data_IF_832142348404
#
_entry.id   IF_832142348404
#
_cell.length_a   1.000
_cell.length_b   1.000
_cell.length_c   1.000
_cell.angle_alpha   90.00
_cell.angle_beta   90.00
_cell.angle_gamma   90.00
#
_symmetry.space_group_name_H-M   'P 1'
#
loop_
_entity.id
_entity.type
_entity.pdbx_description
1 polymer ?
#
# COMPACT_ATOMS: atom_id res chain seq x y z
N UNK A 1 -47.11 57.25 -12.09
CA UNK A 1 -46.33 56.05 -12.44
C UNK A 1 -44.99 56.26 -12.04
N UNK A 2 -45.00 55.02 -12.23
CA UNK A 2 -45.28 53.22 -11.94
C UNK A 2 -44.38 52.60 -11.31
N UNK A 3 -44.18 51.55 -10.63
CA UNK A 3 -43.85 50.42 -10.12
C UNK A 3 -42.72 49.71 -10.23
N UNK A 4 -41.92 49.67 -10.04
CA UNK A 4 -40.72 48.25 -10.37
C UNK A 4 -40.19 47.50 -9.23
N UNK A 5 -41.02 46.80 -8.30
CA UNK A 5 -40.91 46.00 -7.24
C UNK A 5 -40.26 44.67 -7.72
N UNK A 6 -38.74 44.03 -7.87
CA UNK A 6 -38.68 43.21 -8.19
C UNK A 6 -37.81 42.52 -6.74
N UNK A 7 -38.34 41.01 -6.14
CA UNK A 7 -38.07 40.25 -5.06
C UNK A 7 -36.91 39.56 -5.51
N UNK A 8 -35.66 38.94 -4.62
CA UNK A 8 -35.10 38.44 -4.95
C UNK A 8 -35.51 37.30 -4.00
N UNK A 9 -35.06 36.03 -5.14
CA UNK A 9 -36.15 34.79 -5.66
C UNK A 9 -35.16 33.91 -4.62
N UNK A 10 -35.66 32.86 -3.33
CA UNK A 10 -35.31 31.63 -2.99
C UNK A 10 -34.32 31.08 -3.71
N UNK A 11 -32.32 31.13 -3.38
CA UNK A 11 -31.78 29.95 -3.83
C UNK A 11 -31.03 29.64 -2.77
N UNK A 12 -31.76 29.22 -1.61
CA UNK A 12 -30.85 28.68 -0.51
C UNK A 12 -31.23 27.16 -0.32
N UNK A 13 -32.12 26.33 -0.72
CA UNK A 13 -32.01 25.09 0.06
C UNK A 13 -31.76 24.17 -0.60
N UNK A 14 -31.67 24.20 -2.37
CA UNK A 14 -31.01 23.29 -3.08
C UNK A 14 -29.48 22.77 -2.94
N UNK A 15 -28.63 23.76 -2.43
CA UNK A 15 -27.71 23.48 -2.26
C UNK A 15 -27.03 23.19 -0.67
N UNK A 16 -28.34 23.48 0.16
CA UNK A 16 -27.60 22.45 1.29
C UNK A 16 -27.87 20.98 2.08
N UNK A 17 -29.48 20.69 0.56
CA UNK A 17 -29.79 19.16 1.20
C UNK A 17 -28.21 18.54 -0.36
N UNK A 18 -27.77 19.14 -0.94
CA UNK A 18 -26.75 18.61 -2.12
C UNK A 18 -25.73 18.64 -0.99
N UNK A 19 -25.02 19.44 -0.33
CA UNK A 19 -24.04 19.36 0.39
C UNK A 19 -24.68 18.33 1.70
N UNK A 20 -25.21 18.38 2.43
CA UNK A 20 -26.05 17.37 3.41
C UNK A 20 -25.85 15.82 2.69
N UNK A 21 -26.13 15.41 1.51
CA UNK A 21 -26.45 14.11 1.10
C UNK A 21 -24.69 13.84 0.32
N UNK A 22 -23.71 14.79 -0.27
CA UNK A 22 -22.45 14.54 -0.06
C UNK A 22 -21.93 14.32 1.34
N UNK A 23 -21.96 14.84 2.86
CA UNK A 23 -21.39 14.62 3.78
C UNK A 23 -22.21 13.13 4.44
N UNK A 24 -23.68 12.77 4.08
CA UNK A 24 -24.24 11.52 4.17
C UNK A 24 -23.45 10.24 3.59
N UNK A 25 -22.74 10.28 2.66
CA UNK A 25 -22.37 9.92 1.26
C UNK A 25 -20.55 9.71 1.80
N UNK A 26 -20.07 10.70 2.83
CA UNK A 26 -18.84 10.42 3.07
C UNK A 26 -18.56 10.21 4.58
N UNK A 27 -19.70 9.88 5.45
CA UNK A 27 -19.46 9.17 6.72
C UNK A 27 -19.50 7.18 6.52
N UNK A 28 -20.15 6.48 5.82
CA UNK A 28 -19.73 5.20 5.90
C UNK A 28 -18.29 4.59 5.98
N UNK A 29 -17.15 5.72 5.92
CA UNK A 29 -15.68 5.43 6.21
C UNK A 29 -15.39 6.32 7.08
N UNK A 30 -14.85 6.53 8.09
CA UNK A 30 -14.41 7.29 9.48
C UNK A 30 -12.94 7.56 8.72
N UNK A 31 -12.45 7.75 8.07
CA UNK A 31 -11.18 8.11 7.47
C UNK A 31 -11.16 9.11 6.43
N UNK A 32 -10.17 10.47 6.12
CA UNK A 32 -10.27 11.05 5.10
C UNK A 32 -10.42 11.00 4.10
N UNK A 33 -11.03 11.74 3.43
CA UNK A 33 -10.47 11.34 1.38
C UNK A 33 -9.04 11.01 0.81
N UNK A 34 -8.52 11.88 1.76
CA UNK A 34 -6.99 11.99 0.66
C UNK A 34 -6.12 10.52 1.48
N UNK A 35 -6.35 9.99 2.53
CA UNK A 35 -6.00 9.12 3.22
C UNK A 35 -6.36 8.01 2.53
N UNK A 36 -7.88 7.70 1.91
CA UNK A 36 -8.70 7.30 1.26
C UNK A 36 -8.41 6.19 -0.14
N UNK A 37 -8.35 7.56 -0.65
CA UNK A 37 -7.49 7.57 -2.10
C UNK A 37 -6.26 8.25 -2.17
N UNK A 38 -5.23 7.60 -1.42
CA UNK A 38 -4.19 8.25 -1.44
C UNK A 38 -3.50 7.30 -2.60
N UNK A 39 -3.38 5.99 -2.85
CA UNK A 39 -3.00 5.07 -3.55
C UNK A 39 -3.13 5.65 -4.96
N UNK A 40 -4.75 5.50 -5.12
CA UNK A 40 -5.24 6.08 -6.31
C UNK A 40 -5.11 7.60 -7.23
N UNK A 41 -4.58 8.58 -6.31
CA UNK A 41 -4.20 9.72 -6.28
C UNK A 41 -2.75 9.56 -6.92
N UNK A 42 -2.55 8.65 -6.97
CA UNK A 42 -0.65 9.11 -7.33
C UNK A 42 -0.37 8.34 -8.72
N UNK A 43 0.34 9.33 -9.02
CA UNK A 43 1.00 8.86 -10.59
C UNK A 43 2.03 7.69 -10.85
N UNK A 44 2.24 6.73 -10.43
CA UNK A 44 2.83 5.78 -10.04
C UNK A 44 2.64 4.63 -10.90
N UNK A 45 3.43 4.07 -11.36
CA UNK A 45 3.39 2.35 -12.43
C UNK A 45 2.54 1.50 -11.31
N UNK A 46 1.94 1.09 -11.82
CA UNK A 46 0.52 -0.05 -11.10
C UNK A 46 1.83 -0.91 -10.50
N UNK A 47 2.03 -0.92 -9.29
CA UNK A 47 2.72 -1.89 -8.28
C UNK A 47 2.65 -2.24 -6.37
N UNK A 48 3.28 -2.82 -6.09
CA UNK A 48 3.11 -2.97 -4.63
C UNK A 48 3.50 -1.81 -3.70
N UNK A 49 2.51 -1.06 -4.13
CA UNK A 49 2.04 0.57 -3.27
C UNK A 49 1.71 0.22 -1.96
N UNK A 50 2.13 0.60 -1.20
CA UNK A 50 1.80 0.74 0.36
C UNK A 50 0.52 2.15 0.79
N UNK A 51 -0.24 1.28 1.59
CA UNK A 51 -1.55 2.39 1.99
C UNK A 51 -1.33 3.27 2.29
N UNK A 52 -1.82 4.45 2.66
CA UNK A 52 -1.44 5.85 3.43
C UNK A 52 -0.79 5.73 5.00
N UNK A 53 -1.53 4.99 5.45
CA UNK A 53 -1.21 4.63 7.14
C UNK A 53 0.32 3.59 7.19
N UNK A 54 0.92 3.42 6.32
CA UNK A 54 1.73 2.49 6.23
C UNK A 54 3.19 3.23 5.40
N UNK A 55 2.75 3.89 4.83
CA UNK A 55 3.63 5.05 4.11
C UNK A 55 4.16 5.91 5.31
N UNK A 56 2.97 6.90 6.32
CA UNK A 56 3.10 7.27 7.30
C UNK A 56 3.99 6.72 8.69
N UNK A 57 3.66 5.60 8.93
CA UNK A 57 4.65 4.53 9.87
C UNK A 57 5.80 4.07 9.27
N UNK A 58 6.65 3.91 7.82
CA UNK A 58 7.77 3.62 7.36
C UNK A 58 8.53 5.12 7.43
N UNK A 59 8.14 6.39 7.09
CA UNK A 59 8.50 7.80 7.33
C UNK A 59 8.95 8.03 8.84
N UNK A 60 8.24 7.37 9.90
CA UNK A 60 7.98 7.16 11.55
C UNK A 60 9.59 6.54 11.37
N UNK A 61 9.51 5.38 10.98
CA UNK A 61 10.61 4.13 11.19
C UNK A 61 11.62 4.84 10.82
N UNK A 62 12.15 5.04 9.77
CA UNK A 62 13.14 6.58 9.37
C UNK A 62 13.74 7.32 9.87
N UNK A 63 12.41 8.52 10.09
CA UNK A 63 12.81 9.15 11.10
C UNK A 63 13.95 8.99 12.69
N UNK A 64 12.79 7.89 12.81
CA UNK A 64 13.22 7.33 14.64
C UNK A 64 14.38 6.30 14.50
N UNK A 65 14.82 5.90 13.65
CA UNK A 65 16.20 5.03 12.78
C UNK A 65 17.39 6.18 13.01
N UNK A 66 16.73 7.08 12.33
CA UNK A 66 17.67 7.96 12.17
C UNK A 66 18.28 8.80 13.24
N UNK A 67 17.03 9.10 14.34
CA UNK A 67 18.07 9.96 15.72
C UNK A 67 18.15 8.85 16.41
N UNK A 68 17.56 7.29 16.58
CA UNK A 68 18.27 7.07 17.52
C UNK A 68 20.17 6.42 16.73
N UNK A 69 19.78 6.02 15.89
CA UNK A 69 21.47 6.16 14.76
C UNK A 69 22.63 7.92 15.67
N UNK A 70 21.81 8.27 15.09
CA UNK A 70 22.68 9.67 16.35
C UNK A 70 23.28 9.57 17.54
N UNK A 71 22.18 9.34 18.42
CA UNK A 71 22.30 9.10 19.72
C UNK A 71 23.36 8.29 20.27
N UNK A 72 22.85 6.59 19.51
CA UNK A 72 23.42 5.73 19.61
C UNK A 72 24.91 5.86 19.04
N UNK A 73 25.57 6.50 18.46
CA UNK A 73 26.73 6.34 17.72
C UNK A 73 27.92 7.15 18.10
N UNK A 74 27.01 8.00 18.95
CA UNK A 74 27.92 9.01 20.08
C UNK A 74 28.12 8.30 21.32
N UNK A 75 27.82 7.23 21.61
CA UNK A 75 27.34 6.36 22.90
C UNK A 75 26.46 6.91 24.03
N UNK A 76 25.36 7.58 23.62
CA UNK A 76 24.38 8.79 24.38
C UNK A 76 22.57 7.35 24.92
N UNK A 77 23.01 7.37 26.02
CA UNK A 77 21.53 6.65 26.33
C UNK A 77 20.22 7.54 25.11
N UNK A 78 20.06 6.18 24.42
CA UNK A 78 18.82 6.83 23.57
C UNK A 78 17.15 6.29 24.24
N UNK A 79 16.74 7.57 25.06
CA UNK A 79 15.37 7.35 25.64
C UNK A 79 14.13 7.97 24.61
N UNK A 80 13.18 7.34 25.22
CA UNK A 80 11.65 7.69 24.38
C UNK A 80 11.48 9.29 24.45
N UNK A 81 11.87 9.71 24.82
CA UNK A 81 11.68 11.26 24.97
C UNK A 81 12.39 11.94 24.18
N UNK A 82 13.73 11.50 23.98
CA UNK A 82 14.67 12.07 23.02
C UNK A 82 13.85 11.98 21.69
N UNK A 83 13.70 10.63 21.75
CA UNK A 83 13.63 10.51 20.21
C UNK A 83 11.56 10.57 19.83
N UNK A 84 11.01 11.13 20.72
CA UNK A 84 9.77 11.45 20.39
C UNK A 84 10.40 12.91 19.85
N UNK A 85 10.90 13.68 20.77
CA UNK A 85 11.08 14.96 20.14
C UNK A 85 11.78 15.04 19.44
N UNK A 86 12.65 14.63 18.75
CA UNK A 86 13.62 14.59 17.59
C UNK A 86 12.78 13.85 15.97
N UNK A 87 11.94 12.88 15.83
CA UNK A 87 10.76 12.20 15.05
C UNK A 87 10.17 13.86 15.20
N UNK A 88 9.49 14.04 16.03
CA UNK A 88 8.47 15.24 15.90
C UNK A 88 9.07 16.54 15.29
N UNK A 89 10.31 17.08 15.65
CA UNK A 89 11.32 18.10 14.80
C UNK A 89 11.33 17.83 13.29
N UNK A 90 11.62 16.44 13.43
CA UNK A 90 12.08 16.19 11.63
C UNK A 90 10.47 16.02 10.88
N UNK A 91 9.13 15.48 11.56
CA UNK A 91 8.11 15.40 10.83
C UNK A 91 6.53 16.03 10.80
N UNK A 92 7.36 16.95 11.83
CA UNK A 92 6.38 17.85 12.25
C UNK A 92 4.44 17.45 12.27
N UNK A 93 4.77 15.67 12.82
CA UNK A 93 3.55 15.15 13.37
C UNK A 93 3.99 14.51 14.60
N UNK A 94 2.63 14.03 15.24
CA UNK A 94 2.66 13.45 16.48
C UNK A 94 3.28 12.12 16.76
N UNK A 95 4.39 11.84 17.44
CA UNK A 95 4.53 10.38 17.85
C UNK A 95 5.25 9.88 19.04
N UNK A 96 3.95 8.95 19.38
CA UNK A 96 3.38 8.37 20.51
C UNK A 96 4.16 7.22 20.47
N UNK A 97 4.18 6.65 22.17
CA UNK A 97 4.72 4.83 22.70
C UNK A 97 4.21 4.28 21.56
N UNK A 98 2.77 4.08 21.25
CA UNK A 98 1.74 3.55 20.21
C UNK A 98 2.70 3.14 18.85
N UNK A 99 3.10 4.29 18.45
CA UNK A 99 3.37 4.49 17.09
C UNK A 99 4.70 3.56 17.12
N UNK A 100 5.74 3.37 18.05
CA UNK A 100 6.80 2.45 18.29
C UNK A 100 6.62 1.16 18.66
N UNK A 101 5.68 1.03 19.17
CA UNK A 101 4.49 -0.37 19.31
C UNK A 101 4.63 -0.95 18.00
N UNK A 102 3.59 0.04 17.05
CA UNK A 102 3.65 -0.43 16.01
C UNK A 102 4.88 -0.72 15.42
N UNK A 103 5.76 -0.22 15.32
CA UNK A 103 7.19 -0.64 14.56
C UNK A 103 7.81 -1.47 15.25
N UNK A 104 7.35 -2.19 16.48
CA UNK A 104 8.15 -3.29 16.76
C UNK A 104 6.69 -4.64 16.54
N UNK A 105 5.60 -4.27 15.78
CA UNK A 105 4.57 -5.36 15.36
C UNK A 105 5.32 -5.36 13.76
N UNK A 106 6.26 -4.73 13.32
CA UNK A 106 6.35 -5.03 11.90
C UNK A 106 7.72 -5.30 12.05
N UNK A 107 9.05 -5.09 12.99
CA UNK A 107 10.08 -5.08 12.80
C UNK A 107 10.94 -5.67 14.47
N UNK A 108 10.01 -6.68 14.86
CA UNK A 108 10.50 -7.57 16.14
C UNK A 108 11.48 -7.20 16.80
N UNK A 109 12.61 -7.38 15.56
CA UNK A 109 14.08 -7.42 15.71
C UNK A 109 14.80 -6.64 15.83
N UNK A 110 14.40 -4.98 15.24
CA UNK A 110 15.10 -4.22 15.11
C UNK A 110 15.39 -3.40 16.31
N UNK A 111 14.78 -3.60 17.48
CA UNK A 111 15.47 -2.67 18.47
C UNK A 111 14.96 -3.63 19.85
N UNK A 112 15.64 -3.63 20.73
CA UNK A 112 15.32 -4.17 22.42
C UNK A 112 14.63 -3.18 23.18
N UNK A 113 13.68 -3.57 23.77
CA UNK A 113 13.18 -1.71 24.32
C UNK A 113 13.41 -2.21 26.33
N UNK A 114 13.45 -1.30 26.59
CA UNK A 114 13.94 -1.81 28.69
C UNK A 114 13.26 -0.71 29.09
N UNK A 115 13.17 -0.81 30.67
CA UNK A 115 12.42 0.36 31.44
C UNK A 115 13.58 0.66 32.51
N UNK A 116 14.32 1.81 32.44
CA UNK A 116 15.91 2.39 33.02
C UNK A 116 15.49 3.38 33.90
N UNK A 117 16.28 3.53 34.62
CA UNK A 117 15.94 4.44 35.97
C UNK A 117 17.29 4.94 36.29
N UNK A 118 17.36 6.61 36.75
CA UNK A 118 18.76 6.97 36.61
C UNK A 118 19.24 7.69 35.43
N UNK A 119 18.57 7.90 34.73
CA UNK A 119 19.10 8.26 33.16
C UNK A 119 19.47 9.95 33.93
N UNK A 120 20.80 10.46 33.07
CA UNK A 120 20.41 12.24 33.82
C UNK A 120 20.22 12.69 32.89
N UNK A 121 18.47 13.01 33.18
CA UNK A 121 18.18 13.90 32.33
C UNK A 121 18.51 15.67 32.98
N UNK A 122 18.55 16.46 31.85
CA UNK A 122 19.01 17.97 31.97
C UNK A 122 18.28 18.77 32.70
N UNK A 123 16.75 18.46 33.42
CA UNK A 123 16.14 18.81 34.14
C UNK A 123 16.20 18.47 35.49
N UNK A 124 16.75 19.40 36.12
CA UNK A 124 16.81 19.11 37.80
C UNK A 124 15.41 19.01 38.55
N UNK A 125 14.16 19.25 37.79
CA UNK A 125 12.86 19.19 38.85
C UNK A 125 12.13 18.68 38.72
N UNK A 126 12.77 17.28 38.13
CA UNK A 126 11.37 15.80 37.46
C UNK A 126 12.66 14.48 38.98
N UNK A 127 11.40 14.22 39.55
CA UNK A 127 11.64 13.70 40.72
C UNK A 127 12.75 12.33 40.41
N UNK A 128 13.94 12.09 41.53
CA UNK A 128 14.91 11.25 40.83
C UNK A 128 14.21 9.66 40.71
N UNK A 129 13.28 9.18 40.28
CA UNK A 129 12.41 8.07 40.17
C UNK A 129 11.69 7.67 38.93
N UNK A 130 11.68 8.67 38.19
CA UNK A 130 10.96 7.95 37.18
C UNK A 130 11.85 6.68 36.18
N UNK A 131 11.27 5.89 35.42
CA UNK A 131 11.76 4.88 34.90
C UNK A 131 10.86 5.62 33.39
N UNK A 132 12.14 5.29 32.70
CA UNK A 132 11.98 5.96 31.16
C UNK A 132 12.28 4.82 30.16
N UNK A 133 11.83 4.64 29.17
CA UNK A 133 11.44 3.94 28.26
C UNK A 133 12.82 4.10 27.31
N UNK A 134 13.78 2.94 27.39
CA UNK A 134 14.96 3.16 26.33
C UNK A 134 14.95 2.21 25.24
N UNK A 135 16.14 2.66 24.02
CA UNK A 135 15.73 1.97 22.58
C UNK A 135 16.86 1.37 22.16
N UNK A 136 17.51 0.39 21.93
CA UNK A 136 18.71 -0.13 21.84
C UNK A 136 18.96 -0.71 20.36
N UNK A 137 19.52 -0.26 19.22
CA UNK A 137 19.14 -1.32 18.12
C UNK A 137 19.99 -2.61 18.26
N UNK A 138 19.53 -3.08 17.83
CA UNK A 138 20.10 -4.65 17.47
C UNK A 138 20.93 -4.51 16.08
N UNK A 139 21.75 -5.12 16.16
CA UNK A 139 22.88 -5.18 15.27
C UNK A 139 23.43 -6.71 15.15
N UNK A 140 23.87 -7.16 13.82
CA UNK A 140 24.07 -8.01 13.16
C UNK A 140 25.90 -8.60 14.14
N UNK A 141 26.26 -9.58 14.38
CA UNK A 141 27.45 -9.93 15.39
C UNK A 141 28.07 -9.54 14.20
N UNK A 142 28.53 -9.04 12.70
CA UNK A 142 29.54 -8.34 12.25
C UNK A 142 30.06 -6.89 12.28
N UNK A 143 31.03 -7.02 13.64
CA UNK A 143 31.73 -5.58 13.65
C UNK A 143 31.09 -4.70 14.73
N UNK A 144 32.17 -3.42 15.03
CA UNK A 144 31.62 -2.45 15.56
C UNK A 144 30.16 -1.99 15.70
N UNK A 145 29.26 -1.92 17.17
CA UNK A 145 28.57 -1.24 17.38
C UNK A 145 28.26 0.02 16.90
N UNK A 146 27.87 0.03 15.48
CA UNK A 146 28.06 1.82 14.82
C UNK A 146 26.33 1.13 13.59
N UNK A 147 25.48 2.31 13.68
CA UNK A 147 24.25 2.64 13.09
C UNK A 147 25.09 3.07 11.81
N UNK A 148 25.71 2.78 10.82
CA UNK A 148 26.07 3.32 9.29
C UNK A 148 25.00 3.62 8.41
N UNK A 149 25.49 4.57 7.76
CA UNK A 149 24.08 4.78 7.05
C UNK A 149 24.10 3.61 5.67
N UNK A 150 24.88 3.03 5.55
CA UNK A 150 24.39 1.42 4.98
C UNK A 150 23.52 0.35 5.89
N UNK A 151 23.68 0.36 7.32
CA UNK A 151 22.74 -0.26 8.45
C UNK A 151 21.65 0.12 7.73
N UNK A 152 21.07 1.51 8.29
CA UNK A 152 20.20 2.45 8.32
C UNK A 152 19.29 1.89 6.77
N UNK A 153 20.01 1.92 5.84
CA UNK A 153 19.65 1.93 4.44
C UNK A 153 18.54 0.35 4.44
N UNK A 154 19.52 -0.66 5.10
CA UNK A 154 18.88 -2.04 5.13
C UNK A 154 18.13 -2.41 6.15
N UNK A 155 17.66 -1.25 7.16
CA UNK A 155 16.81 -1.66 8.32
C UNK A 155 15.60 -0.96 7.18
N UNK A 156 15.90 -0.13 6.60
CA UNK A 156 14.64 0.49 5.72
C UNK A 156 14.31 -0.34 4.59
N UNK A 157 14.94 -0.96 4.04
CA UNK A 157 14.39 -2.39 3.08
C UNK A 157 13.91 -3.21 3.71
N UNK A 158 14.28 -3.63 5.01
CA UNK A 158 13.87 -4.70 5.76
C UNK A 158 12.37 -4.36 5.94
N UNK A 159 12.14 -3.09 6.99
CA UNK A 159 11.73 -2.62 7.49
C UNK A 159 9.77 -2.49 6.31
N UNK A 160 10.46 -1.82 4.84
CA UNK A 160 9.17 -1.16 4.05
C UNK A 160 8.59 -3.11 3.07
N UNK A 161 9.65 -3.91 3.15
CA UNK A 161 9.32 -5.73 2.70
C UNK A 161 8.69 -5.99 3.92
N UNK A 162 8.76 -5.66 5.24
CA UNK A 162 7.55 -6.35 6.23
C UNK A 162 6.12 -6.00 5.83
N UNK A 163 6.46 -4.35 5.85
CA UNK A 163 4.87 -3.82 5.61
C UNK A 163 4.30 -3.77 4.28
N UNK A 164 5.40 -4.02 2.90
CA UNK A 164 4.63 -5.12 2.09
C UNK A 164 4.10 -6.71 2.03
N UNK A 165 4.35 -7.18 3.19
CA UNK A 165 4.20 -8.19 3.63
C UNK A 165 2.90 -8.84 3.90
N UNK A 166 2.46 -7.51 4.57
CA UNK A 166 1.42 -7.12 5.62
C UNK A 166 0.43 -7.40 4.72
N UNK A 167 0.56 -6.06 3.99
CA UNK A 167 -0.25 -6.08 2.76
C UNK A 167 -0.72 -7.18 1.76
N UNK A 168 0.14 -7.92 1.60
CA UNK A 168 0.15 -9.29 0.63
C UNK A 168 -0.82 -10.18 1.52
N UNK A 169 -0.60 -10.25 3.12
CA UNK A 169 -2.08 -10.93 3.70
C UNK A 169 -3.29 -10.18 3.64
N UNK A 170 -3.19 -9.18 3.46
CA UNK A 170 -4.62 -9.12 3.39
C UNK A 170 -5.23 -9.13 1.84
N UNK A 171 -4.57 -8.53 1.04
CA UNK A 171 -4.67 -9.38 -0.55
C UNK A 171 -4.68 -10.82 -0.56
N UNK A 172 -4.11 -11.09 -0.52
CA UNK A 172 -4.49 -12.72 -0.56
C UNK A 172 -5.96 -13.23 0.03
N UNK A 173 -6.59 -12.90 1.13
CA UNK A 173 -7.55 -12.97 2.09
C UNK A 173 -8.62 -12.04 0.57
N UNK A 174 -8.65 -11.25 0.38
CA UNK A 174 -9.34 -10.47 -0.77
C UNK A 174 -9.35 -11.15 -1.72
N UNK A 175 -8.38 -11.85 -2.49
CA UNK A 175 -8.49 -12.67 -3.64
C UNK A 175 -9.01 -13.85 -3.64
N UNK A 176 -8.95 -14.56 -2.31
CA UNK A 176 -9.78 -16.28 -1.77
C UNK A 176 -11.21 -15.38 -1.92
N UNK A 177 -11.84 -14.39 -1.65
CA UNK A 177 -13.34 -14.15 -1.42
C UNK A 177 -13.83 -14.02 -2.98
N UNK A 178 -13.15 -13.94 -4.04
CA UNK A 178 -13.38 -13.69 -5.10
C UNK A 178 -14.04 -14.34 -6.02
N UNK A 179 -15.01 -14.59 -6.98
CA UNK A 179 -15.68 -15.48 -7.48
C UNK A 179 -15.65 -15.64 -9.08
N UNK A 180 -14.30 -16.27 -9.87
CA UNK A 180 -13.86 -17.55 -9.10
C UNK A 180 -13.10 -17.01 -7.88
N UNK A 181 -12.22 -18.05 -6.78
CA UNK A 181 -11.31 -17.46 -5.97
C UNK A 181 -10.20 -17.51 -6.65
N UNK A 182 -9.01 -16.42 -6.64
CA UNK A 182 -7.65 -16.43 -7.40
C UNK A 182 -6.48 -16.63 -6.01
N UNK A 183 -5.71 -17.78 -6.45
CA UNK A 183 -3.90 -17.66 -5.87
C UNK A 183 -3.13 -17.05 -6.38
N UNK A 184 -2.83 -16.54 -6.20
CA UNK A 184 -1.12 -16.12 -6.65
C UNK A 184 0.26 -16.53 -5.57
N UNK A 185 0.87 -16.96 -5.63
CA UNK A 185 2.30 -16.93 -4.89
C UNK A 185 2.83 -15.79 -4.67
N UNK A 186 3.20 -15.31 -3.84
CA UNK A 186 3.64 -13.86 -2.80
C UNK A 186 4.73 -13.51 -3.95
N UNK A 187 5.73 -14.34 -4.21
CA UNK A 187 7.27 -14.37 -5.00
C UNK A 187 6.64 -14.08 -6.38
N UNK A 188 5.38 -13.69 -6.89
CA UNK A 188 4.97 -13.86 -8.61
C UNK A 188 4.40 -12.18 -8.49
N UNK A 189 3.59 -11.82 -7.54
CA UNK A 189 2.90 -10.40 -7.07
C UNK A 189 4.12 -9.70 -7.79
N UNK A 190 3.01 -8.74 -8.69
CA UNK A 190 4.16 -7.78 -9.27
C UNK A 190 2.96 -6.68 -8.58
N UNK A 191 2.11 -6.57 -8.51
CA UNK A 191 1.04 -5.58 -8.15
C UNK A 191 -0.46 -5.97 -7.63
N UNK A 192 -0.94 -5.40 -7.17
CA UNK A 192 -2.19 -5.20 -6.21
C UNK A 192 -3.45 -5.74 -7.80
N UNK A 193 -4.48 -6.22 -7.23
CA UNK A 193 -5.68 -6.41 -8.29
C UNK A 193 -6.34 -5.07 -8.17
N UNK A 194 -6.53 -5.14 -9.20
CA UNK A 194 -7.34 -3.80 -9.91
C UNK A 194 -8.41 -3.13 -8.28
N UNK A 195 -9.05 -4.23 -8.72
CA UNK A 195 -10.45 -3.91 -7.56
C UNK A 195 -10.68 -4.03 -5.85
N UNK A 196 -8.64 -4.42 -5.27
CA UNK A 196 -8.07 -4.83 -4.44
C UNK A 196 -8.08 -2.84 -3.63
N UNK A 197 -8.50 -2.34 -2.65
CA UNK A 197 -8.86 -1.26 -1.71
C UNK A 197 -7.33 -0.91 -0.76
N UNK A 198 -6.47 -0.83 -1.06
CA UNK A 198 -5.38 -0.86 -0.74
C UNK A 198 -5.23 0.00 0.93
N UNK A 199 -6.10 1.51 0.71
CA UNK A 199 -5.96 1.89 1.84
C UNK A 199 -7.42 2.08 3.02
N UNK A 200 -7.49 0.84 2.26
CA UNK A 200 -8.99 0.24 3.42
C UNK A 200 -8.07 -0.69 4.44
N UNK A 201 -6.65 -1.22 3.96
CA UNK A 201 -6.37 -2.70 4.79
C UNK A 201 -6.22 -2.03 6.50
N UNK A 202 -6.61 -3.29 7.54
CA UNK A 202 -6.54 -2.61 8.78
C UNK A 202 -5.16 -2.05 9.09
N UNK A 203 -5.77 -0.99 10.59
CA UNK A 203 -4.71 -0.30 11.39
C UNK A 203 -3.57 -1.83 11.88
N UNK A 204 -2.30 -1.52 11.95
CA UNK A 204 -1.21 -2.48 12.52
C UNK A 204 -1.11 -2.41 13.87
N UNK A 205 -1.74 -3.39 14.48
CA UNK A 205 -1.52 -3.72 16.15
C UNK A 205 -0.65 -3.51 17.18
N UNK A 206 -0.88 -2.18 17.71
CA UNK A 206 0.62 -1.99 18.35
C UNK A 206 1.29 -3.26 19.11
N UNK A 207 2.04 -3.55 19.25
CA UNK A 207 3.01 -4.76 19.97
C UNK A 207 3.20 -3.89 21.69
N UNK A 208 3.15 -4.79 22.72
CA UNK A 208 3.54 -4.57 23.99
C UNK A 208 4.45 -4.22 24.03
N UNK A 209 5.07 -2.38 24.84
CA UNK A 209 6.39 -2.31 25.39
C UNK A 209 6.65 -2.79 26.81
N UNK A 210 7.78 -2.46 26.70
CA UNK A 210 7.84 -2.37 28.51
C UNK A 210 7.48 -1.85 29.51
N UNK A 211 6.66 -1.95 30.26
CA UNK A 211 5.51 -1.16 31.57
C UNK A 211 6.88 -0.66 32.72
N UNK A 212 6.86 0.28 33.22
CA UNK A 212 7.62 0.58 34.48
C UNK A 212 7.30 -0.72 35.56
N UNK A 213 8.84 -0.96 36.20
CA UNK A 213 7.86 -2.16 36.79
C UNK A 213 7.20 -1.68 38.03
N UNK A 214 6.02 -2.31 38.59
CA UNK A 214 4.90 -1.41 39.57
C UNK A 214 5.67 -1.96 40.79
N UNK A 215 6.15 -1.05 41.36
CA UNK A 215 6.63 -0.99 42.75
C UNK A 215 5.31 -0.30 43.53
N UNK A 216 4.97 -1.51 44.40
CA UNK A 216 4.13 -0.96 45.30
C UNK A 216 4.23 0.10 46.63
N UNK A 217 4.53 1.48 45.89
CA UNK A 217 4.63 2.48 46.84
C UNK A 217 3.37 2.31 47.78
N UNK A 218 3.87 1.92 48.65
CA UNK A 218 2.91 2.26 50.05
C UNK A 218 2.80 3.17 50.46
N UNK A 219 2.36 4.64 49.47
CA UNK A 219 2.02 5.78 49.49
C UNK A 219 1.20 6.79 50.25
N UNK A 220 0.37 5.68 50.94
CA UNK A 220 -0.71 6.45 51.53
C UNK A 220 -0.38 5.70 53.13
N UNK A 221 -0.45 6.46 54.09
CA UNK A 221 -0.11 6.41 55.49
C UNK A 221 -1.09 5.22 56.56
N UNK A 222 -2.46 4.88 55.62
CA UNK A 222 -3.29 4.26 55.46
C UNK A 222 -3.04 2.53 55.10
N UNK A 223 -2.37 2.72 54.23
CA UNK A 223 -1.67 1.22 53.63
C UNK A 223 -0.20 0.36 54.52
N UNK A 224 0.30 1.76 54.65
CA UNK A 224 1.29 0.91 55.77
C UNK A 224 0.46 0.54 56.89
N UNK A 225 -0.39 1.22 57.77
CA UNK A 225 -1.22 0.74 58.52
C UNK A 225 -1.96 -0.47 58.73
N UNK A 226 -2.52 -0.64 57.36
CA UNK A 226 -3.12 -1.86 57.22
C UNK A 226 -2.36 -2.98 56.77
N UNK A 227 -1.49 -3.25 56.66
CA UNK A 227 -0.10 -4.17 56.34
C UNK A 227 0.56 -4.44 58.04
N UNK A 228 0.59 -3.01 58.56
CA UNK A 228 1.16 -3.45 60.41
C UNK A 228 -0.09 -3.68 60.92
N UNK A 229 -1.54 -3.77 60.70
CA UNK A 229 -2.44 -4.35 61.09
C UNK A 229 -2.75 -5.58 60.64
N UNK A 230 -2.47 -5.98 59.99
CA UNK A 230 -2.13 -7.60 59.38
C UNK A 230 -0.93 -8.25 60.00
N UNK A 231 0.42 -7.69 60.77
CA UNK A 231 1.16 -8.12 61.42
C UNK A 231 0.47 -8.21 62.71
N UNK A 232 -0.44 -8.14 63.47
CA UNK A 232 -1.06 -8.00 64.52
C UNK A 232 -1.51 -9.48 64.85
N UNK A 233 -1.64 -9.94 66.34
CA UNK A 233 -2.24 -10.91 66.93
C UNK A 233 -3.69 -11.82 66.14
N UNK A 234 -3.61 -12.92 66.41
CA UNK A 234 -4.51 -13.72 65.38
C UNK A 234 -6.03 -14.15 66.33
N UNK A 235 -6.33 -13.04 67.32
CA UNK A 235 -7.54 -13.33 67.77
C UNK A 235 -8.82 -12.30 67.29
N UNK A 236 -8.70 -11.43 65.90
CA UNK A 236 -9.49 -10.93 65.52
C UNK A 236 -9.97 -10.90 64.39
N UNK A 237 -9.62 -12.18 63.58
CA UNK A 237 -9.96 -12.43 62.29
C UNK A 237 -11.29 -13.60 62.30
N UNK A 238 -11.31 -13.94 63.73
CA UNK A 238 -12.57 -15.26 64.02
C UNK A 238 -14.04 -14.56 64.05
N UNK A 239 -13.95 -13.45 64.19
CA UNK A 239 -15.23 -12.08 64.12
C UNK A 239 -15.94 -11.90 62.64
N UNK A 240 -14.57 -12.13 61.85
CA UNK A 240 -15.26 -11.89 59.64
C UNK A 240 -15.47 -12.90 59.52
N UNK A 241 -14.95 -13.81 59.43
CA UNK A 241 -15.71 -15.62 58.63
C UNK A 241 -16.76 -15.45 58.81
N UNK A 242 -18.39 -15.32 59.74
CA UNK A 242 -18.76 -15.55 60.07
C UNK A 242 -20.27 -14.53 59.41
N UNK A 243 -19.39 -13.98 58.07
CA UNK A 243 -20.45 -13.10 57.08
C UNK A 243 -20.92 -13.32 56.08
N UNK A 244 -19.77 -14.06 55.20
CA UNK A 244 -19.51 -14.10 54.28
C UNK A 244 -19.32 -15.82 53.40
N UNK A 245 -20.57 -16.43 54.34
CA UNK A 245 -21.15 -18.08 54.02
C UNK A 245 -23.07 -17.83 53.94
N UNK A 246 -23.51 -16.56 53.54
CA UNK A 246 -25.24 -16.46 53.00
C UNK A 246 -25.34 -15.25 51.64
N UNK A 247 -24.65 -16.45 50.76
CA UNK A 247 -25.53 -15.90 49.56
C UNK A 247 -24.68 -16.76 48.17
N UNK A 248 -25.08 -18.24 48.33
CA UNK A 248 -24.50 -18.80 46.99
C UNK A 248 -25.52 -19.80 47.09
N UNK A 249 -26.89 -20.04 46.20
CA UNK A 249 -27.34 -20.93 45.37
C UNK A 249 -28.51 -20.20 44.84
N UNK A 250 -28.77 -20.31 43.38
CA UNK A 250 -29.91 -21.04 42.80
C UNK A 250 -29.35 -20.61 41.23
N UNK A 251 -29.16 -21.89 40.23
CA UNK A 251 -29.08 -21.64 39.20
C UNK A 251 -30.85 -22.29 38.90
N UNK A 252 -31.11 -22.59 37.26
CA UNK A 252 -30.64 -23.15 36.56
C UNK A 252 -30.94 -22.68 34.73
N UNK A 253 -30.26 -23.33 33.72
CA UNK A 253 -31.00 -23.71 32.30
C UNK A 253 -30.83 -23.06 31.15
N UNK A 254 -30.56 -23.34 29.51
CA UNK A 254 -30.35 -24.15 28.87
C UNK A 254 -29.87 -23.95 27.73
N UNK A 255 -29.42 -25.16 26.93
CA UNK A 255 -28.96 -25.62 25.66
C UNK A 255 -29.55 -24.57 24.49
N UNK A 256 -28.89 -24.34 23.35
CA UNK A 256 -28.69 -25.08 22.23
C UNK A 256 -27.50 -24.33 21.15
N UNK A 257 -27.37 -25.35 19.84
CA UNK A 257 -26.13 -25.02 19.01
C UNK A 257 -26.78 -24.37 18.07
N UNK A 258 -25.56 -24.24 16.92
CA UNK A 258 -25.67 -23.12 15.85
C UNK A 258 -26.38 -23.56 14.85
N UNK A 259 -27.00 -22.63 13.89
CA UNK A 259 -27.31 -23.06 12.63
C UNK A 259 -26.48 -22.26 11.33
N UNK A 260 -25.93 -23.02 10.09
CA UNK A 260 -25.23 -22.27 9.13
C UNK A 260 -26.57 -21.56 8.46
N UNK A 261 -25.97 -20.51 6.64
CA UNK A 261 -25.98 -20.15 5.92
C UNK A 261 -27.72 -19.89 5.41
N UNK A 262 -27.94 -18.64 4.10
CA UNK A 262 -26.98 -19.14 3.29
C UNK A 262 -26.43 -17.88 2.31
N UNK A 263 -25.71 -18.10 1.93
CA UNK A 263 -24.67 -17.22 0.82
C UNK A 263 -25.47 -16.71 -0.53
N UNK A 264 -25.30 -15.54 -1.15
CA UNK A 264 -25.44 -14.93 -2.81
C UNK A 264 -26.80 -14.64 -3.25
N UNK A 265 -27.25 -13.77 -2.67
CA UNK A 265 -28.04 -13.01 -3.69
C UNK A 265 -27.44 -12.66 -5.22
N UNK A 266 -27.47 -13.74 -6.10
CA UNK A 266 -27.37 -13.31 -7.54
C UNK A 266 -28.38 -12.35 -8.19
N UNK A 267 -27.80 -11.54 -8.50
CA UNK A 267 -28.48 -10.24 -9.28
C UNK A 267 -29.87 -10.55 -9.99
N UNK A 268 -31.13 -10.64 -10.33
CA UNK A 268 -32.05 -10.89 -10.59
C UNK A 268 -31.97 -9.77 -11.96
N UNK A 269 -30.75 -9.53 -12.89
CA UNK A 269 -30.10 -8.74 -14.00
C UNK A 269 -29.56 -10.02 -15.66
N UNK A 270 -29.15 -11.31 -14.66
CA UNK A 270 -29.02 -12.52 -16.09
C UNK A 270 -30.39 -13.40 -16.27
N UNK A 271 -31.17 -13.23 -16.13
CA UNK A 271 -32.29 -14.04 -16.46
C UNK A 271 -32.24 -13.79 -18.08
N UNK A 272 -31.64 -14.65 -18.87
CA UNK A 272 -31.51 -15.15 -20.00
C UNK A 272 -30.04 -15.43 -21.07
N UNK A 273 -28.54 -15.17 -20.01
CA UNK A 273 -27.45 -16.37 -20.78
C UNK A 273 -27.54 -17.31 -19.45
N UNK A 274 -26.78 -18.57 -20.65
CA UNK A 274 -26.67 -19.99 -19.57
C UNK A 274 -25.48 -19.71 -18.86
N UNK A 275 -25.39 -20.31 -17.72
CA UNK A 275 -24.49 -20.50 -16.53
C UNK A 275 -23.31 -20.88 -16.74
N UNK A 276 -23.24 -21.67 -17.50
CA UNK A 276 -21.83 -22.03 -18.29
C UNK A 276 -21.20 -20.86 -19.18
N UNK A 277 -22.23 -20.10 -20.06
CA UNK A 277 -21.33 -18.86 -20.36
C UNK A 277 -20.51 -18.13 -19.50
N UNK A 278 -21.83 -17.49 -18.40
CA UNK A 278 -21.33 -16.66 -17.43
C UNK A 278 -20.00 -17.29 -16.60
N UNK A 279 -19.82 -18.55 -16.62
CA UNK A 279 -18.32 -19.46 -15.41
C UNK A 279 -17.70 -19.16 -16.52
N UNK A 280 -17.68 -19.16 -17.57
CA UNK A 280 -16.52 -19.36 -18.55
C UNK A 280 -16.41 -18.01 -18.75
N UNK A 281 -16.98 -16.52 -18.90
CA UNK A 281 -16.39 -15.30 -18.57
C UNK A 281 -15.74 -15.06 -17.76
N UNK A 282 -16.27 -15.39 -16.49
CA UNK A 282 -15.62 -15.15 -15.28
C UNK A 282 -14.62 -16.20 -14.88
N UNK A 283 -13.93 -16.94 -15.41
CA UNK A 283 -12.93 -17.80 -15.63
C UNK A 283 -11.45 -17.19 -16.68
N UNK A 284 -12.52 -16.49 -17.62
CA UNK A 284 -11.20 -16.05 -18.66
C UNK A 284 -11.10 -14.44 -17.81
N UNK A 285 -12.02 -13.89 -17.26
CA UNK A 285 -11.21 -12.55 -16.39
C UNK A 285 -10.25 -13.19 -15.88
N UNK A 286 -10.60 -13.97 -14.35
CA UNK A 286 -10.35 -14.05 -13.66
C UNK A 286 -8.51 -14.78 -14.02
N UNK A 287 -8.65 -15.38 -15.03
CA UNK A 287 -6.83 -16.10 -15.97
C UNK A 287 -6.39 -14.93 -16.33
N UNK A 288 -7.08 -13.59 -17.00
CA UNK A 288 -6.45 -12.08 -17.25
C UNK A 288 -6.12 -11.57 -16.24
N UNK A 289 -6.91 -11.31 -15.02
CA UNK A 289 -6.59 -10.27 -13.93
C UNK A 289 -5.29 -10.99 -13.54
N UNK A 290 -4.86 -12.49 -13.47
CA UNK A 290 -3.97 -13.27 -12.98
C UNK A 290 -2.55 -13.13 -13.25
N UNK A 291 -3.09 -12.89 -15.02
CA UNK A 291 -1.45 -12.35 -15.71
C UNK A 291 -1.45 -11.26 -15.41
N UNK A 292 -2.17 -10.54 -15.95
CA UNK A 292 -2.12 -8.99 -15.23
C UNK A 292 -1.23 -8.75 -13.57
N UNK A 293 -1.34 -9.48 -12.76
CA UNK A 293 -1.07 -9.47 -11.15
C UNK A 293 0.76 -9.96 -11.37
N UNK A 294 0.91 -10.72 -12.00
CA UNK A 294 1.79 -11.63 -12.54
C UNK A 294 3.55 -11.32 -13.61
N UNK A 295 2.72 -10.17 -14.07
CA UNK A 295 3.84 -9.85 -14.94
C UNK A 295 4.66 -9.23 -14.87
N UNK A 296 5.68 -9.53 -15.31
CA UNK A 296 7.60 -8.64 -15.86
C UNK A 296 7.33 -7.52 -16.18
N UNK A 297 7.44 -6.50 -15.59
CA UNK A 297 8.03 -5.00 -16.18
C UNK A 297 8.48 -4.77 -17.17
N UNK A 298 9.31 -5.93 -17.76
CA UNK A 298 10.16 -5.69 -19.17
C UNK A 298 8.78 -6.30 -20.32
N UNK A 299 7.96 -7.38 -20.16
CA UNK A 299 6.58 -7.76 -20.28
C UNK A 299 5.79 -6.43 -20.60
N UNK A 300 5.43 -5.77 -19.67
CA UNK A 300 4.63 -5.16 -19.72
C UNK A 300 4.84 -3.59 -20.47
N UNK A 301 6.57 -3.27 -20.44
CA UNK A 301 6.64 -1.95 -21.56
C UNK A 301 6.72 -2.47 -22.75
N UNK A 302 7.27 -4.15 -23.01
CA UNK A 302 7.32 -4.34 -24.72
C UNK A 302 5.27 -4.72 -25.15
N UNK A 303 4.43 -5.08 -24.04
CA UNK A 303 3.56 -5.08 -24.18
C UNK A 303 2.41 -3.57 -24.52
N UNK A 304 3.21 -2.73 -24.09
CA UNK A 304 2.93 -1.20 -24.13
C UNK A 304 3.05 -0.91 -25.90
N UNK A 305 4.38 -0.83 -25.97
CA UNK A 305 4.82 -0.81 -27.61
C UNK A 305 4.32 -1.19 -28.31
N UNK A 306 3.82 -3.00 -28.28
CA UNK A 306 3.21 -3.77 -29.38
C UNK A 306 1.79 -2.70 -29.18
N UNK A 307 1.03 -2.45 -28.51
CA UNK A 307 -0.58 -1.58 -28.43
C UNK A 307 -0.45 -0.65 -29.01
N UNK A 308 0.69 0.50 -29.19
CA UNK A 308 0.35 1.16 -30.36
C UNK A 308 0.97 1.17 -31.42
N UNK A 309 1.58 0.18 -32.11
CA UNK A 309 1.80 -0.44 -33.16
C UNK A 309 0.54 -0.48 -34.35
N UNK A 310 -0.86 -0.89 -33.70
CA UNK A 310 -2.02 -0.55 -34.54
C UNK A 310 -2.20 0.67 -35.08
N UNK A 311 -1.71 1.95 -34.59
CA UNK A 311 -2.21 3.12 -35.19
C UNK A 311 -0.84 3.56 -35.84
N UNK A 312 0.07 3.27 -35.43
CA UNK A 312 1.79 3.42 -35.86
C UNK A 312 1.80 2.78 -37.21
N UNK A 313 1.18 1.68 -37.52
CA UNK A 313 1.46 1.13 -38.82
C UNK A 313 0.39 1.85 -39.88
N UNK A 314 -0.72 2.63 -39.33
CA UNK A 314 -1.60 3.36 -40.40
C UNK A 314 -0.71 4.49 -40.58
N UNK A 315 0.09 5.30 -39.70
CA UNK A 315 0.92 6.56 -40.06
C UNK A 315 2.13 5.83 -40.98
N UNK A 316 2.41 4.94 -40.46
CA UNK A 316 3.90 4.29 -41.41
C UNK A 316 3.45 4.23 -42.54
N UNK A 317 2.08 3.63 -42.91
CA UNK A 317 1.70 3.48 -44.17
C UNK A 317 1.40 4.60 -44.81
N UNK A 318 0.71 5.54 -44.21
CA UNK A 318 0.67 6.72 -44.92
C UNK A 318 1.67 7.65 -45.39
N UNK A 319 3.13 8.01 -44.58
CA UNK A 319 4.31 8.31 -44.63
C UNK A 319 4.54 7.32 -46.07
N UNK A 320 4.76 6.56 -46.19
CA UNK A 320 5.54 5.58 -47.09
C UNK A 320 4.85 6.03 -49.03
N UNK A 321 3.38 6.27 -48.52
CA UNK A 321 2.77 6.52 -49.57
C UNK A 321 2.85 7.81 -50.19
N UNK A 322 2.49 9.31 -49.14
CA UNK A 322 3.02 10.13 -48.95
C UNK A 322 4.61 11.02 -49.62
N UNK A 323 5.63 9.87 -49.25
CA UNK A 323 7.11 10.04 -50.05
C UNK A 323 7.15 8.95 -51.53
N UNK A 324 6.73 8.55 -51.92
CA UNK A 324 6.32 8.03 -52.84
C UNK A 324 7.70 6.99 -53.42
N UNK A 325 8.46 6.45 -52.07
CA UNK A 325 9.54 5.53 -52.10
C UNK A 325 9.57 4.27 -51.19
N UNK A 326 10.01 3.48 -52.06
CA UNK A 326 10.22 2.26 -51.16
C UNK A 326 10.96 1.81 -50.22
N UNK A 327 11.88 2.64 -50.18
CA UNK A 327 12.11 2.85 -48.80
C UNK A 327 12.58 4.09 -48.33
N UNK A 328 12.84 4.02 -47.20
CA UNK A 328 13.59 5.56 -46.40
C UNK A 328 14.43 4.89 -45.39
N UNK A 329 15.58 6.80 -45.13
CA UNK A 329 15.95 6.30 -44.26
C UNK A 329 15.64 6.38 -42.79
N UNK A 330 15.94 5.94 -41.76
CA UNK A 330 15.52 5.21 -40.01
C UNK A 330 14.99 7.31 -39.44
N UNK A 331 16.09 7.77 -39.80
CA UNK A 331 16.01 9.58 -39.79
C UNK A 331 14.37 9.87 -40.20
N UNK A 332 14.46 9.91 -41.05
CA UNK A 332 13.11 10.42 -42.07
C UNK A 332 12.03 10.03 -41.91
N UNK A 333 11.67 8.60 -41.51
CA UNK A 333 10.79 7.52 -41.01
C UNK A 333 10.43 8.13 -40.01
N UNK A 334 11.41 8.12 -38.67
CA UNK A 334 11.26 8.71 -37.70
C UNK A 334 10.38 9.45 -37.33
N UNK A 335 10.89 10.72 -38.11
CA UNK A 335 10.81 12.57 -38.57
C UNK A 335 9.21 12.34 -38.69
N UNK A 336 9.04 11.98 -40.11
CA UNK A 336 7.30 11.97 -40.43
C UNK A 336 6.49 11.53 -39.65
N UNK A 337 6.71 10.19 -38.78
CA UNK A 337 6.03 9.61 -38.02
C UNK A 337 5.78 10.55 -37.08
N UNK A 338 6.52 11.12 -36.20
CA UNK A 338 6.58 12.24 -34.87
C UNK A 338 5.80 13.01 -35.43
N UNK A 339 5.88 13.77 -37.22
CA UNK A 339 5.41 14.82 -37.27
C UNK A 339 3.76 14.23 -37.16
N UNK A 340 3.29 13.61 -37.67
CA UNK A 340 2.12 12.56 -37.65
C UNK A 340 1.48 12.16 -36.34
N UNK A 341 2.15 11.67 -35.64
CA UNK A 341 1.32 10.98 -34.34
C UNK A 341 1.04 12.09 -32.96
N UNK A 342 -0.35 11.70 -32.93
CA UNK A 342 -0.66 12.85 -31.58
C UNK A 342 -0.03 12.74 -30.31
N UNK A 343 0.70 11.36 -30.06
CA UNK A 343 1.12 11.47 -28.63
C UNK A 343 2.72 11.96 -28.89
N UNK A 344 3.77 13.01 -28.11
CA UNK A 344 4.93 13.42 -27.73
C UNK A 344 5.94 12.24 -27.51
N UNK A 345 7.14 12.29 -28.73
CA UNK A 345 7.50 11.16 -28.30
C UNK A 345 8.86 11.46 -29.13
N UNK A 346 10.16 10.35 -28.39
CA UNK A 346 11.28 10.78 -29.09
C UNK A 346 11.41 10.28 -30.05
N UNK A 347 12.55 10.91 -30.92
CA UNK A 347 13.32 10.07 -32.14
C UNK A 347 13.62 8.84 -31.56
N UNK A 348 14.32 8.44 -30.47
CA UNK A 348 14.82 6.91 -30.68
C UNK A 348 13.71 6.44 -30.25
N UNK A 349 12.46 6.83 -29.21
CA UNK A 349 11.46 6.02 -28.61
C UNK A 349 10.70 5.44 -30.31
N UNK A 350 10.47 6.28 -30.90
CA UNK A 350 10.28 6.05 -32.59
C UNK A 350 10.69 4.75 -32.93
N UNK A 351 12.40 4.96 -32.73
CA UNK A 351 12.72 4.32 -33.86
C UNK A 351 12.92 2.65 -33.09
N UNK A 352 12.96 2.96 -31.41
CA UNK A 352 12.43 1.12 -31.46
C UNK A 352 11.30 0.59 -31.52
N UNK A 353 9.90 1.15 -31.90
CA UNK A 353 8.54 1.08 -32.62
C UNK A 353 8.77 0.12 -33.68
N UNK A 354 10.06 1.23 -34.61
CA UNK A 354 10.20 0.81 -36.04
C UNK A 354 10.82 -0.27 -36.26
N UNK A 355 11.87 -1.04 -35.46
CA UNK A 355 12.42 -1.74 -35.05
C UNK A 355 11.53 -3.23 -34.38
N UNK A 356 10.44 -2.78 -33.63
CA UNK A 356 10.02 -3.64 -33.19
C UNK A 356 8.61 -4.46 -34.52
N UNK A 357 8.80 -3.09 -35.32
CA UNK A 357 7.58 -3.76 -36.82
C UNK A 357 8.22 -4.83 -37.36
N UNK A 358 9.91 -4.47 -37.81
CA UNK A 358 10.49 -5.18 -38.69
C UNK A 358 10.77 -6.62 -37.52
N UNK A 359 10.84 -6.95 -36.49
CA UNK A 359 10.46 -8.06 -35.37
C UNK A 359 9.51 -8.55 -35.32
N UNK A 360 8.36 -8.28 -35.77
CA UNK A 360 6.91 -8.70 -35.52
C UNK A 360 6.19 -9.28 -37.12
N UNK A 361 7.24 -8.23 -38.13
CA UNK A 361 6.36 -8.35 -38.91
C UNK A 361 7.56 -8.29 -39.91
N UNK A 362 8.32 -8.92 -40.24
CA UNK A 362 9.71 -9.35 -41.21
C UNK A 362 9.19 -9.55 -42.64
N UNK A 363 7.82 -9.65 -43.11
CA UNK A 363 7.35 -9.86 -44.98
C UNK A 363 6.76 -8.16 -45.14
N UNK A 364 6.80 -7.69 -43.87
CA UNK A 364 5.79 -6.24 -43.89
C UNK A 364 6.75 -4.98 -44.23
N UNK A 365 7.54 -5.06 -42.82
CA UNK A 365 8.69 -4.16 -42.31
C UNK A 365 9.84 -4.89 -42.61
N UNK A 366 10.84 -3.74 -43.44
CA UNK A 366 12.69 -5.24 -43.08
C UNK A 366 13.42 -3.64 -43.13
N UNK A 367 14.10 -4.06 -42.06
CA UNK A 367 15.17 -3.02 -41.72
C UNK A 367 16.79 -3.16 -42.23
N UNK A 368 17.35 -2.53 -42.89
CA UNK A 368 18.65 -3.05 -44.26
C UNK A 368 19.77 -1.67 -43.41
N UNK A 369 20.67 -2.05 -42.81
CA UNK A 369 21.72 -1.47 -42.15
C UNK A 369 22.95 -1.31 -43.36
N UNK A 370 22.85 -0.70 -43.84
CA UNK A 370 23.81 -0.17 -45.22
C UNK A 370 25.11 1.23 -44.72
N UNK A 371 26.16 0.78 -44.50
CA UNK A 371 27.10 1.54 -44.37
C UNK A 371 26.99 2.15 -42.56
N UNK A 372 27.02 3.03 -42.76
CA UNK A 372 26.42 4.17 -41.28
C UNK A 372 24.92 4.53 -41.52
N UNK A 373 24.57 4.48 -42.26
CA UNK A 373 22.82 4.87 -42.12
C UNK A 373 22.13 3.51 -42.41
N UNK A 374 20.91 3.43 -41.42
CA UNK A 374 19.50 2.46 -41.87
C UNK A 374 18.46 3.10 -42.60
N UNK A 375 18.07 1.41 -42.98
CA UNK A 375 16.83 2.54 -44.07
C UNK A 375 15.69 1.66 -43.82
N UNK A 376 14.83 1.76 -43.72
CA UNK A 376 13.83 1.33 -43.59
C UNK A 376 12.92 0.58 -45.06
N UNK A 377 12.28 -0.44 -45.24
CA UNK A 377 11.39 -0.53 -46.58
C UNK A 377 10.18 -1.30 -45.97
N UNK A 378 9.33 -0.60 -46.66
CA UNK A 378 7.67 -1.21 -46.18
C UNK A 378 7.38 -1.72 -47.71
N UNK A 379 6.69 -2.85 -47.71
CA UNK A 379 5.97 -3.75 -48.78
C UNK A 379 4.33 -3.02 -48.52
N UNK A 380 4.25 -2.65 -49.59
CA UNK A 380 3.13 -1.28 -50.25
C UNK A 380 2.18 -2.08 -50.03
N UNK A 381 2.27 -3.63 -51.23
CA UNK A 381 0.80 -5.01 -51.61
C UNK A 381 0.36 -5.22 -50.80
N UNK A 382 0.69 -5.04 -49.87
CA UNK A 382 -0.12 -6.09 -48.00
C UNK A 382 -0.88 -5.15 -47.84
N UNK A 383 -2.13 -6.03 -47.73
CA UNK A 383 -3.43 -5.30 -47.10
C UNK A 383 -3.42 -4.50 -45.80
N UNK A 384 -3.45 -3.26 -44.84
CA UNK A 384 -3.55 -2.75 -43.96
C UNK A 384 -4.22 -3.96 -42.83
N UNK A 385 -5.82 -4.12 -43.20
CA UNK A 385 -6.55 -5.19 -42.42
C UNK A 385 -5.63 -6.31 -42.25
N UNK A 386 -5.07 -7.18 -43.27
CA UNK A 386 -4.05 -8.41 -42.72
C UNK A 386 -3.41 -8.19 -41.50
N UNK A 387 -2.35 -6.95 -41.88
CA UNK A 387 -1.67 -6.58 -41.00
C UNK A 387 -2.30 -6.09 -39.56
N UNK A 388 -3.56 -5.71 -39.60
CA UNK A 388 -3.97 -5.11 -38.35
C UNK A 388 -4.70 -6.42 -37.49
N UNK A 389 -5.07 -7.50 -38.10
CA UNK A 389 -5.32 -8.67 -37.60
C UNK A 389 -4.15 -9.61 -36.91
N UNK A 390 -3.20 -9.42 -37.60
CA UNK A 390 -1.76 -9.67 -37.23
C UNK A 390 -1.34 -9.17 -35.47
N UNK A 391 -1.19 -7.99 -35.77
CA UNK A 391 -0.80 -7.21 -34.90
C UNK A 391 -1.70 -7.52 -33.58
N UNK A 392 -3.24 -7.39 -34.02
CA UNK A 392 -3.76 -7.68 -32.77
C UNK A 392 -3.86 -9.02 -32.32
N UNK A 393 -3.32 -10.48 -33.10
CA UNK A 393 -3.68 -11.80 -32.66
C UNK A 393 -1.87 -11.57 -31.57
N UNK A 394 -1.09 -10.92 -32.07
CA UNK A 394 -0.03 -10.76 -31.50
C UNK A 394 0.07 -10.36 -29.98
N UNK A 395 -0.69 -9.03 -30.03
CA UNK A 395 -1.26 -8.38 -28.73
C UNK A 395 -1.75 -9.45 -27.60
N UNK A 396 -2.91 -10.12 -28.10
CA UNK A 396 -3.42 -11.28 -27.66
C UNK A 396 -2.76 -12.02 -27.44
N UNK A 397 -1.62 -12.64 -27.74
CA UNK A 397 -0.61 -13.66 -27.39
C UNK A 397 0.48 -13.52 -26.12
N UNK A 398 1.16 -11.73 -26.57
CA UNK A 398 1.23 -10.83 -25.66
C UNK A 398 0.68 -10.75 -24.30
N UNK A 399 -0.63 -10.86 -24.32
CA UNK A 399 -1.61 -10.16 -23.33
C UNK A 399 -1.42 -11.69 -22.00
N UNK A 400 -0.96 -12.94 -22.55
CA UNK A 400 -1.24 -14.10 -22.49
C UNK A 400 0.12 -14.54 -21.35
N UNK A 401 0.97 -14.11 -21.82
CA UNK A 401 2.31 -14.19 -21.34
C UNK A 401 2.64 -13.84 -19.56
#
# INVERSE_FOLDING_TARGET
MGSLYSEPKHLGSKNESLLASFTQAATESGAPAYQRFHTLAQDIPPGLTLPYKYKVLAEMFRSMDTIVGMLFNRSETVTFAKVKQGVQDIMHKQFEERNVGQIKAVYPTSYKFRQEKNIPTFSSFLKKSSYQLTLEPVLGEDGRPHLSASRLLERRRVFSRNLVNIVKQHHKTFMASLNPPMVIPNDKLTRWHPRFNVDEVPDIIPAELPQPPQVDKLTTAQEVLTKARSMMTPKMEKALANLALRTAETSPGEHETPKATPTANTSSALKGVSQALLERIRAKEAQKLQALMTRNPQQEERLTMISRLPEMARLLRTVFVAEKKQALTMEVACTRMLDSYRTTMTSGDMEKHLHLFSELLPDWVIIHPIRKDTYIKLDKSMDLNVIMERLMRMIKEEEKL
#
